data_IF_700554944616
#
_entry.id   IF_700554944616
#
_cell.length_a   1.000
_cell.length_b   1.000
_cell.length_c   1.000
_cell.angle_alpha   90.00
_cell.angle_beta   90.00
_cell.angle_gamma   90.00
#
_symmetry.space_group_name_H-M   'P 1'
#
loop_
_entity.id
_entity.type
_entity.pdbx_description
1 polymer ?
#
# COMPACT_ATOMS: atom_id res chain seq x y z
N UNK A 1 -54.65 34.39 22.62
CA UNK A 1 -53.90 34.65 21.80
C UNK A 1 -52.91 32.83 21.62
N UNK A 2 -53.36 32.24 20.66
CA UNK A 2 -53.08 30.69 21.16
C UNK A 2 -51.24 30.65 20.29
N UNK A 3 -50.39 30.79 20.93
CA UNK A 3 -48.60 30.29 20.72
C UNK A 3 -49.02 28.86 20.27
N UNK A 4 -48.56 28.76 18.74
CA UNK A 4 -48.04 27.19 18.52
C UNK A 4 -46.33 27.10 18.65
N UNK A 5 -45.79 26.37 19.54
CA UNK A 5 -44.41 25.89 19.36
C UNK A 5 -44.09 24.77 18.55
N UNK A 6 -43.53 25.82 17.40
CA UNK A 6 -42.89 24.87 16.35
C UNK A 6 -41.48 24.26 16.73
N UNK A 7 -41.73 22.90 16.99
CA UNK A 7 -40.39 21.67 17.52
C UNK A 7 -40.00 21.19 16.20
N UNK A 8 -38.46 21.90 15.70
CA UNK A 8 -38.03 21.75 14.54
C UNK A 8 -37.09 20.19 14.69
N UNK A 9 -37.53 19.03 14.78
CA UNK A 9 -36.23 18.05 14.48
C UNK A 9 -35.48 18.37 14.01
N UNK A 10 -33.98 18.34 14.35
CA UNK A 10 -32.56 18.53 13.35
C UNK A 10 -32.38 16.94 13.46
N UNK A 11 -32.87 16.14 12.17
CA UNK A 11 -32.10 15.65 11.44
C UNK A 11 -31.06 14.86 11.59
N UNK A 12 -29.96 14.62 12.30
CA UNK A 12 -28.29 14.57 12.28
C UNK A 12 -28.42 13.68 11.25
N UNK A 13 -27.92 14.13 10.13
CA UNK A 13 -27.56 12.65 9.14
C UNK A 13 -25.62 12.71 9.32
N UNK A 14 -25.95 11.56 9.92
CA UNK A 14 -24.67 10.44 10.51
C UNK A 14 -23.73 10.05 9.21
N UNK A 15 -22.95 10.94 8.98
CA UNK A 15 -22.15 10.37 8.06
C UNK A 15 -21.33 8.83 8.89
N UNK A 16 -21.94 7.86 8.41
CA UNK A 16 -21.18 6.67 8.70
C UNK A 16 -20.36 6.58 7.58
N UNK A 17 -18.86 6.23 8.40
CA UNK A 17 -17.57 6.18 7.39
C UNK A 17 -17.65 4.99 6.74
N UNK A 18 -17.64 4.79 5.22
CA UNK A 18 -17.64 3.44 4.49
C UNK A 18 -16.54 2.78 5.11
N UNK A 19 -16.52 1.89 5.43
CA UNK A 19 -15.29 0.83 5.93
C UNK A 19 -13.95 1.16 4.30
N UNK A 20 -12.81 1.39 4.61
CA UNK A 20 -11.93 1.46 3.42
C UNK A 20 -11.31 -0.22 3.38
N UNK A 21 -11.57 -0.48 2.09
CA UNK A 21 -10.99 -1.62 1.91
C UNK A 21 -9.92 -2.05 2.57
N UNK A 22 -9.80 -3.00 3.40
CA UNK A 22 -8.80 -3.76 3.75
C UNK A 22 -7.43 -3.84 3.06
N UNK A 23 -6.67 -3.36 3.20
CA UNK A 23 -5.19 -3.90 2.25
C UNK A 23 -4.70 -4.96 2.41
N UNK A 24 -4.61 -5.82 1.16
CA UNK A 24 -3.71 -7.05 1.24
C UNK A 24 -2.40 -7.21 1.85
N UNK A 25 -1.63 -6.03 0.93
CA UNK A 25 0.05 -5.80 1.72
C UNK A 25 -0.23 -4.73 2.64
N UNK A 26 0.71 -4.84 3.70
CA UNK A 26 0.70 -3.08 4.02
C UNK A 26 2.02 -2.64 4.32
N UNK A 27 3.09 -1.47 3.55
CA UNK A 27 4.68 -1.39 4.41
C UNK A 27 4.20 0.04 4.76
N UNK A 28 5.36 -0.32 5.95
CA UNK A 28 5.95 0.90 6.89
C UNK A 28 6.84 1.70 6.82
N UNK A 29 7.03 2.67 6.79
CA UNK A 29 8.73 3.63 7.18
C UNK A 29 9.07 3.25 8.24
N UNK A 30 8.56 2.61 9.60
CA UNK A 30 9.58 2.70 10.52
C UNK A 30 8.66 1.32 10.82
N UNK A 31 9.84 0.65 12.32
CA UNK A 31 9.82 -0.85 12.59
C UNK A 31 7.86 -0.54 13.55
N UNK A 32 7.53 -1.55 13.68
CA UNK A 32 6.50 -1.85 14.67
C UNK A 32 5.03 -1.20 13.86
N UNK A 33 4.96 -1.34 12.61
CA UNK A 33 3.65 -0.93 11.98
C UNK A 33 3.66 0.68 12.55
N UNK A 34 4.11 1.50 12.61
CA UNK A 34 4.66 2.83 12.68
C UNK A 34 4.88 3.92 11.37
N UNK A 35 4.93 4.90 11.55
CA UNK A 35 5.09 6.36 10.04
C UNK A 35 4.29 5.70 9.44
N UNK A 36 5.12 6.87 7.85
CA UNK A 36 4.10 6.70 6.79
C UNK A 36 3.78 5.26 6.24
N UNK A 37 2.72 5.13 5.73
CA UNK A 37 2.25 3.65 5.38
C UNK A 37 1.66 3.56 4.01
N UNK A 38 1.82 2.62 3.61
CA UNK A 38 1.34 2.45 1.94
C UNK A 38 0.38 1.03 1.78
N UNK A 39 -0.66 1.00 1.65
CA UNK A 39 -1.48 -0.16 1.52
C UNK A 39 -1.30 -0.58 -0.47
N UNK A 40 -1.21 -1.80 -0.44
CA UNK A 40 -1.12 -2.13 -1.36
C UNK A 40 -2.26 -3.74 -1.96
N UNK A 41 -3.09 -3.87 -2.94
CA UNK A 41 -3.91 -4.36 -3.27
C UNK A 41 -3.31 -5.89 -4.33
N UNK A 42 -3.84 -7.00 -4.10
CA UNK A 42 -3.41 -8.27 -4.81
C UNK A 42 -2.93 -7.81 -6.46
N UNK A 43 -1.93 -7.86 -6.62
CA UNK A 43 -1.36 -7.77 -7.77
C UNK A 43 -0.82 -6.79 -7.95
N UNK A 44 -1.27 -5.31 -7.22
CA UNK A 44 -0.71 -4.36 -6.88
C UNK A 44 1.03 -4.05 -7.01
N UNK A 45 1.71 -2.98 -7.23
CA UNK A 45 3.21 -2.84 -6.91
C UNK A 45 3.15 -1.28 -6.41
N UNK A 46 4.31 -0.72 -5.32
CA UNK A 46 4.73 0.31 -5.16
C UNK A 46 5.86 0.39 -5.44
N UNK A 47 6.73 1.40 -6.20
CA UNK A 47 7.49 1.88 -6.75
C UNK A 47 8.33 2.46 -6.34
N UNK A 48 9.39 2.66 -6.48
CA UNK A 48 10.01 4.03 -5.40
C UNK A 48 10.83 5.11 -6.46
N UNK A 49 9.81 5.36 -7.47
CA UNK A 49 10.47 5.84 -8.80
C UNK A 49 9.12 7.45 -8.80
N UNK A 50 9.92 8.82 -9.68
CA UNK A 50 9.06 9.15 -9.98
C UNK A 50 8.09 8.47 -11.13
N UNK A 51 6.69 9.00 -11.07
CA UNK A 51 5.73 8.50 -12.58
C UNK A 51 6.37 8.95 -13.72
N UNK A 52 6.55 8.27 -14.58
CA UNK A 52 7.36 8.66 -15.79
C UNK A 52 6.20 8.58 -16.75
N UNK A 53 5.36 9.35 -16.40
CA UNK A 53 4.12 10.33 -17.41
C UNK A 53 3.93 9.59 -18.33
N UNK A 54 3.62 7.83 -18.30
CA UNK A 54 3.34 7.31 -19.97
C UNK A 54 1.94 6.64 -19.36
N UNK A 55 0.81 6.27 -20.35
CA UNK A 55 0.10 5.37 -19.44
C UNK A 55 0.05 3.92 -19.36
N UNK A 56 0.17 4.19 -18.13
CA UNK A 56 0.62 2.54 -17.74
C UNK A 56 -0.06 1.59 -17.56
N UNK A 57 -1.34 1.02 -18.43
CA UNK A 57 -1.93 -0.14 -18.17
C UNK A 57 -0.23 -1.41 -18.01
N UNK A 58 -0.63 -1.93 -17.35
CA UNK A 58 -0.17 -3.22 -16.72
C UNK A 58 -1.32 -4.42 -17.91
N UNK A 59 -0.74 -5.11 -18.26
CA UNK A 59 -1.32 -6.51 -19.80
C UNK A 59 -3.00 -6.75 -18.76
N UNK A 60 -3.43 -6.34 -17.36
CA UNK A 60 -4.34 -6.98 -16.87
C UNK A 60 -4.80 -5.48 -15.79
N UNK A 61 -6.13 -5.83 -15.62
CA UNK A 61 -7.51 -4.64 -15.36
C UNK A 61 -7.24 -4.67 -14.07
N UNK A 62 -6.49 -5.14 -13.13
CA UNK A 62 -6.28 -5.22 -12.19
C UNK A 62 -4.95 -4.96 -11.27
N UNK A 63 -3.62 -4.32 -12.18
CA UNK A 63 -2.70 -4.00 -12.16
C UNK A 63 -2.31 -2.87 -11.85
N UNK A 64 -2.46 -2.21 -10.52
CA UNK A 64 -2.19 -0.69 -10.46
C UNK A 64 -0.51 -0.87 -10.24
N UNK A 65 -0.12 0.62 -10.58
CA UNK A 65 1.50 0.86 -9.40
C UNK A 65 1.19 1.86 -9.45
N UNK A 66 1.56 2.17 -7.98
CA UNK A 66 1.56 3.37 -6.97
C UNK A 66 3.07 3.83 -7.27
N UNK A 67 3.26 4.91 -8.34
CA UNK A 67 4.47 5.75 -8.35
C UNK A 67 4.82 6.71 -7.51
N UNK A 68 5.56 6.36 -6.40
CA UNK A 68 6.18 7.25 -4.92
C UNK A 68 7.44 7.21 -4.52
N UNK A 69 8.39 8.39 -5.11
CA UNK A 69 9.98 8.17 -4.97
C UNK A 69 10.05 8.23 -3.69
N UNK A 70 9.60 8.95 -2.93
CA UNK A 70 9.71 9.61 -1.11
C UNK A 70 9.88 8.47 -0.18
N UNK A 71 9.28 7.68 -0.39
CA UNK A 71 9.63 6.02 0.33
C UNK A 71 10.50 4.97 -0.14
N UNK A 72 11.26 5.32 -1.45
CA UNK A 72 12.21 4.48 -1.65
C UNK A 72 13.94 4.17 -0.49
N UNK A 73 14.06 3.25 -0.27
CA UNK A 73 14.92 2.83 0.86
C UNK A 73 14.54 3.06 2.02
N UNK A 74 12.87 3.25 2.46
CA UNK A 74 12.91 3.20 4.09
C UNK A 74 11.91 2.58 4.91
N UNK A 75 11.70 1.36 4.08
CA UNK A 75 10.64 -0.04 4.64
C UNK A 75 11.24 -0.71 5.77
N UNK A 76 10.81 -0.68 7.10
CA UNK A 76 11.53 -1.28 8.32
C UNK A 76 10.83 -2.31 8.96
N UNK A 77 9.20 -2.35 8.32
CA UNK A 77 8.07 -3.14 8.77
C UNK A 77 6.74 -3.15 7.82
N UNK A 78 6.35 -4.24 7.84
CA UNK A 78 5.09 -4.92 6.49
C UNK A 78 4.00 -5.80 7.23
N UNK A 79 2.60 -5.26 6.51
CA UNK A 79 1.70 -6.50 7.28
C UNK A 79 1.18 -6.93 5.83
N UNK A 80 0.56 -8.49 6.14
CA UNK A 80 0.41 -9.37 5.03
C UNK A 80 -0.99 -9.83 5.66
N UNK A 81 -2.13 -9.96 4.44
CA UNK A 81 -3.12 -10.39 5.44
C UNK A 81 -2.84 -11.89 4.52
N UNK A 82 -3.55 -12.86 4.97
CA UNK A 82 -4.03 -14.58 5.01
C UNK A 82 -3.66 -14.99 3.53
N UNK A 83 -3.54 -15.45 3.06
CA UNK A 83 -3.71 -16.12 2.12
C UNK A 83 -2.75 -14.60 0.70
N UNK A 84 -1.81 -14.03 0.94
CA UNK A 84 -1.58 -13.21 0.28
C UNK A 84 0.83 -13.09 0.39
N UNK A 85 1.29 -12.33 -0.07
CA UNK A 85 2.65 -12.42 -0.33
C UNK A 85 3.04 -11.06 -0.76
N UNK A 86 4.03 -11.11 0.33
CA UNK A 86 4.67 -9.39 -0.22
C UNK A 86 6.34 -9.90 -0.73
N UNK A 87 6.52 -9.33 -1.56
CA UNK A 87 8.09 -9.14 -2.19
C UNK A 87 8.54 -7.85 -2.00
N UNK A 88 9.50 -7.60 -1.30
CA UNK A 88 10.80 -6.61 -1.66
C UNK A 88 11.66 -6.52 -2.15
N UNK A 89 12.01 -6.07 -3.49
CA UNK A 89 13.27 -6.15 -4.18
C UNK A 89 14.11 -4.63 -3.96
N UNK A 90 15.42 -4.97 -3.71
CA UNK A 90 16.66 -4.06 -3.26
C UNK A 90 16.66 -2.84 -4.38
N UNK A 91 16.41 -3.38 -5.49
CA UNK A 91 16.67 -2.12 -6.47
C UNK A 91 15.39 -2.77 -7.51
N UNK A 92 15.16 -1.38 -8.07
CA UNK A 92 13.63 -1.40 -9.77
C UNK A 92 14.60 -0.79 -10.81
N UNK A 93 14.16 -1.52 -11.82
CA UNK A 93 14.23 -0.90 -13.15
C UNK A 93 13.35 -0.58 -13.91
N UNK A 94 13.63 0.44 -13.84
CA UNK A 94 12.08 1.40 -14.28
C UNK A 94 12.27 2.13 -15.83
N UNK A 95 13.27 1.04 -16.47
CA UNK A 95 13.61 1.11 -18.07
C UNK A 95 12.36 0.31 -18.46
N UNK A 96 11.44 -0.39 -18.15
CA UNK A 96 10.74 -1.32 -18.42
C UNK A 96 8.59 -0.92 -17.62
N UNK A 97 8.31 -1.21 -18.31
CA UNK A 97 6.88 -1.46 -17.84
C UNK A 97 5.77 -2.45 -17.97
N UNK A 98 5.63 -2.86 -16.88
CA UNK A 98 5.60 -2.68 -15.67
C UNK A 98 6.86 -2.71 -15.09
N UNK A 99 7.42 -1.97 -13.64
CA UNK A 99 8.75 -2.04 -13.49
C UNK A 99 9.63 -2.91 -12.93
N UNK A 100 10.55 -3.72 -12.94
CA UNK A 100 10.95 -4.82 -12.12
C UNK A 100 11.78 -4.38 -11.10
N UNK A 101 11.98 -5.78 -10.14
CA UNK A 101 12.64 -5.84 -8.87
C UNK A 101 13.69 -6.47 -9.62
N UNK A 102 15.15 -6.33 -8.99
CA UNK A 102 16.40 -7.37 -9.17
C UNK A 102 17.11 -6.68 -7.99
N UNK A 103 18.17 -7.60 -8.03
CA UNK A 103 19.01 -7.63 -7.16
C UNK A 103 18.61 -8.81 -5.85
N UNK A 104 18.96 -8.28 -4.22
CA UNK A 104 18.04 -9.19 -2.83
C UNK A 104 16.82 -8.96 -3.36
N UNK A 105 15.85 -10.01 -2.77
CA UNK A 105 14.51 -9.77 -2.55
C UNK A 105 14.31 -10.60 -0.94
N UNK A 106 13.05 -9.93 -0.33
CA UNK A 106 12.25 -10.21 0.86
C UNK A 106 11.28 -10.75 0.65
N UNK A 107 11.10 -12.10 0.56
CA UNK A 107 9.35 -12.59 0.13
C UNK A 107 9.04 -13.60 1.38
N UNK A 108 7.77 -13.01 1.75
CA UNK A 108 7.22 -13.33 2.96
C UNK A 108 5.72 -13.95 2.91
N UNK A 109 4.95 -14.13 3.00
CA UNK A 109 3.45 -14.02 3.55
C UNK A 109 2.89 -14.17 5.02
N UNK A 110 4.15 -13.66 5.49
CA UNK A 110 3.90 -13.41 7.25
C UNK A 110 3.99 -12.06 7.64
N UNK A 111 3.52 -11.74 8.52
CA UNK A 111 4.06 -10.01 8.65
C UNK A 111 5.04 -9.96 9.59
N UNK A 112 5.80 -8.85 9.25
CA UNK A 112 7.16 -8.28 10.53
C UNK A 112 6.91 -6.78 10.80
N UNK A 113 6.77 -7.10 12.05
CA UNK A 113 7.29 -5.87 12.85
C UNK A 113 8.65 -5.29 12.51
N UNK A 114 9.62 -5.87 12.45
CA UNK A 114 11.26 -5.30 11.52
C UNK A 114 11.66 -6.56 10.61
N UNK A 115 12.19 -5.89 9.57
CA UNK A 115 12.43 -6.93 8.45
C UNK A 115 14.15 -7.20 8.75
N UNK A 116 14.62 -6.82 9.95
CA UNK A 116 16.27 -6.86 10.28
C UNK A 116 17.12 -6.33 9.75
N UNK A 117 18.42 -6.04 10.35
CA UNK A 117 19.13 -5.09 10.04
C UNK A 117 20.15 -4.98 8.52
N UNK A 118 19.68 -6.32 7.76
CA UNK A 118 20.08 -6.61 6.35
C UNK A 118 18.81 -5.93 5.42
N UNK A 119 18.40 -5.79 5.75
CA UNK A 119 16.86 -5.65 5.07
C UNK A 119 16.39 -3.99 5.29
N UNK A 120 16.23 -3.46 6.37
CA UNK A 120 16.07 -1.79 6.83
C UNK A 120 16.56 -1.35 5.45
N UNK A 121 15.36 -0.13 5.54
CA UNK A 121 15.47 0.74 4.50
C UNK A 121 16.65 0.83 3.05
N UNK A 122 16.10 -0.74 2.45
CA UNK A 122 16.47 -0.84 1.03
C UNK A 122 15.57 -1.32 0.20
N UNK A 123 14.34 -1.55 0.35
CA UNK A 123 13.23 -1.59 -0.51
C UNK A 123 13.11 -0.81 -1.70
N UNK A 124 13.23 -0.83 -2.82
CA UNK A 124 13.17 0.26 -3.84
C UNK A 124 11.88 -0.51 -4.74
N UNK A 125 10.72 -1.33 -4.74
CA UNK A 125 9.98 -2.07 -5.49
C UNK A 125 9.29 -3.04 -4.80
N UNK A 126 7.92 -2.67 -4.04
CA UNK A 126 6.78 -3.84 -3.11
C UNK A 126 5.93 -4.35 -4.19
N UNK A 127 5.64 -5.70 -4.23
CA UNK A 127 5.29 -6.31 -5.26
C UNK A 127 4.22 -7.21 -3.94
N UNK A 128 2.35 -7.22 -4.44
CA UNK A 128 1.52 -7.56 -3.33
C UNK A 128 0.66 -8.89 -4.51
N UNK A 129 1.40 -10.36 -3.87
CA UNK A 129 0.33 -11.26 -4.16
C UNK A 129 -0.23 -12.10 -3.75
N UNK A 130 -1.79 -11.98 -4.04
CA UNK A 130 -2.29 -13.11 -3.10
C UNK A 130 -2.78 -14.51 -3.86
N UNK A 131 -3.00 -15.77 -3.02
CA UNK A 131 -3.64 -16.99 -3.90
C UNK A 131 -5.52 -16.91 -3.61
N UNK A 132 -5.97 -17.01 -4.96
CA UNK A 132 -6.88 -16.79 -4.62
C UNK A 132 -7.69 -18.57 -4.10
#
# INVERSE_FOLDING_TARGET
MKGYFTLVLAAGLGLAALPSAAQDCTVYQHRDYQGAHWGLGAGERLAGLRDPGINQTCSHSDCQIHWKADWNDQISSFRVRSGCTVTLSEHIDGSRIPPRGYGAHFRSNKSYRYVGSRWNDKASLVECACRN
#
